data_IF_178602202922
#
_entry.id   IF_178602202922
#
_cell.length_a   1.000
_cell.length_b   1.000
_cell.length_c   1.000
_cell.angle_alpha   90.00
_cell.angle_beta   90.00
_cell.angle_gamma   90.00
#
_symmetry.space_group_name_H-M   'P 1'
#
loop_
_entity.id
_entity.type
_entity.pdbx_description
1 polymer ?
#
# COMPACT_ATOMS: atom_id res chain seq x y z
N UNK A 1 -7.63 20.31 -18.69
CA UNK A 1 -8.28 19.72 -19.23
C UNK A 1 -9.07 20.73 -20.26
N UNK A 2 -9.30 20.76 -21.49
CA UNK A 2 -9.87 21.46 -22.60
C UNK A 2 -11.28 20.22 -22.92
N UNK A 3 -12.32 21.36 -22.63
CA UNK A 3 -13.86 21.24 -23.27
C UNK A 3 -14.26 21.38 -24.52
N UNK A 4 -14.35 20.39 -25.55
CA UNK A 4 -14.86 20.31 -26.77
C UNK A 4 -15.99 20.26 -27.13
N UNK A 5 -16.26 20.32 -28.13
CA UNK A 5 -18.09 19.91 -28.91
C UNK A 5 -17.78 19.40 -29.74
N UNK A 6 -17.98 18.25 -30.76
CA UNK A 6 -17.54 17.68 -31.96
C UNK A 6 -16.86 15.64 -31.61
N UNK A 7 -17.32 15.59 -32.94
CA UNK A 7 -16.21 14.22 -33.07
C UNK A 7 -14.94 14.56 -33.24
N UNK A 8 -14.10 14.00 -31.57
CA UNK A 8 -13.09 14.04 -31.73
C UNK A 8 -12.18 12.73 -32.28
N UNK A 9 -11.15 13.08 -33.11
CA UNK A 9 -10.31 12.07 -33.52
C UNK A 9 -8.96 12.30 -32.16
N UNK A 10 -9.32 10.96 -31.82
CA UNK A 10 -7.81 10.49 -30.50
C UNK A 10 -6.77 10.27 -30.97
N UNK A 11 -6.64 10.46 -32.06
CA UNK A 11 -5.51 9.90 -32.96
C UNK A 11 -4.49 11.16 -33.26
N UNK A 12 -5.27 11.99 -34.12
CA UNK A 12 -4.72 12.79 -34.76
C UNK A 12 -4.74 14.13 -33.56
N UNK A 13 -4.94 13.96 -32.33
CA UNK A 13 -5.42 14.48 -31.18
C UNK A 13 -3.69 14.45 -30.50
N UNK A 14 -3.23 12.99 -30.22
CA UNK A 14 -2.47 12.73 -29.46
C UNK A 14 -1.12 12.62 -30.60
N UNK A 15 -0.99 12.83 -31.77
CA UNK A 15 -0.08 13.36 -32.59
C UNK A 15 0.05 14.95 -32.30
N UNK A 16 -0.86 15.24 -32.38
CA UNK A 16 -0.72 16.44 -31.70
C UNK A 16 -0.54 17.35 -30.95
N UNK A 17 -0.48 16.65 -29.88
CA UNK A 17 -0.08 16.89 -28.78
C UNK A 17 1.40 16.51 -28.16
N UNK A 18 1.91 15.35 -29.08
CA UNK A 18 3.44 14.51 -29.46
C UNK A 18 4.22 15.34 -30.10
N UNK A 19 3.95 16.46 -30.93
CA UNK A 19 4.20 17.24 -31.79
C UNK A 19 5.84 17.65 -31.62
N UNK A 20 7.06 17.46 -31.80
CA UNK A 20 7.95 18.42 -31.22
C UNK A 20 8.44 17.73 -30.06
N UNK A 21 7.61 17.16 -28.94
CA UNK A 21 8.25 16.73 -27.58
C UNK A 21 9.44 15.83 -27.66
N UNK A 22 10.15 15.57 -26.45
CA UNK A 22 11.15 14.67 -26.60
C UNK A 22 10.23 12.97 -25.96
N UNK A 23 10.87 11.90 -25.82
CA UNK A 23 10.06 10.83 -25.99
C UNK A 23 10.12 10.72 -24.51
N UNK A 24 10.25 11.33 -23.17
CA UNK A 24 9.73 11.51 -22.09
C UNK A 24 8.74 12.22 -21.37
N UNK A 25 8.19 13.46 -22.36
CA UNK A 25 6.99 14.37 -22.51
C UNK A 25 6.29 13.65 -23.18
N UNK A 26 6.39 12.95 -23.79
CA UNK A 26 4.74 12.35 -24.76
C UNK A 26 4.17 11.60 -24.03
N UNK A 27 2.67 11.81 -24.42
CA UNK A 27 1.91 10.92 -23.63
C UNK A 27 1.68 9.79 -24.13
N UNK A 28 1.26 8.69 -23.56
CA UNK A 28 0.62 7.35 -24.93
C UNK A 28 -0.67 7.59 -25.12
N UNK A 29 -1.35 7.35 -23.93
CA UNK A 29 -2.73 7.48 -24.23
C UNK A 29 -3.94 8.99 -24.18
N UNK A 30 -4.94 9.17 -24.93
CA UNK A 30 -5.53 10.23 -24.45
C UNK A 30 -7.16 9.22 -24.75
N UNK A 31 -8.15 9.45 -23.85
CA UNK A 31 -9.29 9.52 -23.22
C UNK A 31 -10.18 10.74 -23.46
N UNK A 32 -11.37 10.24 -23.69
CA UNK A 32 -12.47 10.80 -24.04
C UNK A 32 -13.30 10.89 -22.97
N UNK A 33 -13.99 11.55 -21.89
CA UNK A 33 -14.80 11.16 -21.02
C UNK A 33 -15.89 12.48 -21.63
N UNK A 34 -17.53 11.74 -21.76
CA UNK A 34 -18.59 12.58 -21.65
C UNK A 34 -19.13 13.56 -20.52
N UNK A 35 -18.95 14.91 -19.85
CA UNK A 35 -19.61 15.59 -19.13
C UNK A 35 -21.27 15.51 -18.98
N UNK A 36 -21.72 15.06 -20.61
CA UNK A 36 -23.35 15.70 -20.25
C UNK A 36 -23.89 15.09 -21.53
N UNK A 37 -25.50 14.32 -20.61
CA UNK A 37 -26.30 14.03 -21.39
C UNK A 37 -26.84 12.26 -21.22
N UNK A 38 -27.70 11.90 -21.05
CA UNK A 38 -28.19 10.38 -20.88
C UNK A 38 -28.11 9.90 -22.71
N UNK A 39 -28.24 9.04 -22.78
CA UNK A 39 -28.26 8.23 -23.72
C UNK A 39 -27.27 8.17 -25.33
N UNK A 40 -27.39 8.05 -26.25
CA UNK A 40 -27.20 8.09 -27.47
C UNK A 40 -26.38 9.58 -27.61
N UNK A 41 -24.60 9.33 -28.25
CA UNK A 41 -24.18 10.66 -28.64
C UNK A 41 -24.92 11.64 -29.16
N UNK A 42 -25.31 13.18 -28.44
CA UNK A 42 -25.84 14.28 -29.34
C UNK A 42 -24.89 14.91 -29.44
N UNK A 43 -25.36 16.01 -30.52
CA UNK A 43 -23.59 17.15 -30.99
C UNK A 43 -24.00 18.13 -30.06
N UNK A 44 -24.79 18.21 -28.92
CA UNK A 44 -24.46 19.41 -28.23
C UNK A 44 -23.97 18.36 -26.58
N UNK A 45 -23.06 17.35 -27.02
CA UNK A 45 -22.76 16.56 -25.67
C UNK A 45 -21.34 17.31 -25.70
N UNK A 46 -21.03 17.72 -24.38
CA UNK A 46 -20.04 18.28 -24.24
C UNK A 46 -18.44 16.85 -23.25
N UNK A 47 -17.63 16.82 -23.87
CA UNK A 47 -16.37 15.96 -23.68
C UNK A 47 -15.02 16.52 -22.82
N UNK A 48 -14.43 16.23 -22.04
CA UNK A 48 -13.87 16.37 -21.51
C UNK A 48 -12.40 15.42 -22.18
N UNK A 49 -11.32 15.86 -22.56
CA UNK A 49 -10.32 14.95 -23.08
C UNK A 49 -9.04 15.24 -21.45
N UNK A 50 -8.77 13.98 -21.34
CA UNK A 50 -8.29 13.28 -20.30
C UNK A 50 -6.72 12.61 -20.76
N UNK A 51 -5.55 12.58 -20.37
CA UNK A 51 -4.61 11.91 -21.06
C UNK A 51 -3.78 11.37 -19.73
N UNK A 52 -3.12 11.07 -20.30
CA UNK A 52 -1.90 9.92 -19.28
C UNK A 52 -1.14 11.13 -18.67
N UNK A 53 -0.42 11.06 -17.70
CA UNK A 53 1.03 11.71 -17.61
C UNK A 53 2.01 11.62 -18.03
N UNK A 54 3.21 11.77 -18.28
CA UNK A 54 4.46 11.67 -19.06
C UNK A 54 5.23 11.04 -17.97
N UNK A 55 6.46 10.23 -18.90
CA UNK A 55 7.36 9.92 -17.44
C UNK A 55 7.80 10.97 -17.12
N UNK A 56 8.06 11.95 -17.29
CA UNK A 56 9.25 13.22 -17.01
C UNK A 56 7.87 13.72 -15.91
N UNK A 57 7.01 14.27 -16.34
CA UNK A 57 5.66 14.24 -14.71
C UNK A 57 5.77 13.69 -13.78
N UNK A 58 5.32 12.24 -13.80
CA UNK A 58 5.62 11.26 -13.22
C UNK A 58 6.76 11.12 -12.00
N UNK A 59 8.50 11.33 -13.18
CA UNK A 59 9.43 11.73 -11.68
C UNK A 59 9.49 12.58 -11.43
N UNK A 60 8.98 14.42 -11.75
CA UNK A 60 8.76 15.36 -10.83
C UNK A 60 7.49 15.23 -10.26
N UNK A 61 6.46 14.44 -10.00
CA UNK A 61 5.92 14.09 -8.82
C UNK A 61 6.68 13.40 -8.36
N UNK A 62 6.98 11.86 -8.48
CA UNK A 62 8.28 11.50 -7.62
C UNK A 62 8.90 12.15 -6.79
N UNK A 63 9.52 12.68 -7.30
CA UNK A 63 10.76 13.50 -6.78
C UNK A 63 10.30 15.34 -5.81
N UNK A 64 9.26 15.34 -6.01
CA UNK A 64 8.47 16.82 -5.36
C UNK A 64 7.64 16.17 -4.26
N UNK A 65 7.18 14.54 -4.85
CA UNK A 65 6.68 14.17 -3.21
C UNK A 65 7.72 13.43 -2.26
N UNK A 66 8.87 13.37 -2.70
CA UNK A 66 10.38 13.24 -1.63
C UNK A 66 10.48 14.06 -1.05
N UNK A 67 9.64 15.75 -1.11
CA UNK A 67 9.59 16.65 -0.30
C UNK A 67 9.30 16.89 1.54
N UNK A 68 9.96 17.08 2.58
CA UNK A 68 9.65 16.79 3.49
C UNK A 68 8.40 17.42 4.31
N UNK A 69 7.98 18.73 3.37
CA UNK A 69 6.52 19.33 3.58
C UNK A 69 5.32 18.05 3.18
N UNK A 70 5.82 17.18 2.05
CA UNK A 70 4.63 16.32 1.43
C UNK A 70 4.70 15.41 2.47
N UNK A 71 5.51 14.65 2.68
CA UNK A 71 6.01 14.04 3.60
C UNK A 71 5.09 13.45 4.73
N UNK A 72 3.72 13.25 4.30
CA UNK A 72 2.57 12.48 5.65
C UNK A 72 3.12 11.09 6.21
N UNK A 73 4.08 10.99 7.21
CA UNK A 73 4.72 10.16 7.93
C UNK A 73 4.20 8.64 7.89
N UNK A 74 2.95 8.72 7.15
CA UNK A 74 1.45 7.53 7.24
C UNK A 74 0.98 7.54 6.26
N UNK A 75 1.65 7.38 5.02
CA UNK A 75 0.81 7.22 3.98
C UNK A 75 0.64 6.05 3.51
N UNK A 76 -0.11 4.74 4.68
CA UNK A 76 -0.29 3.55 4.22
C UNK A 76 -1.02 3.05 2.61
N UNK A 77 -1.89 4.08 2.16
CA UNK A 77 -2.22 4.06 0.62
C UNK A 77 -1.70 4.85 -0.36
N UNK A 78 -1.15 5.59 -0.48
CA UNK A 78 -0.30 5.42 -1.78
C UNK A 78 0.40 3.84 -2.39
N UNK A 79 -0.08 3.77 -3.55
CA UNK A 79 0.40 2.72 -4.58
C UNK A 79 1.75 3.19 -4.63
N UNK A 80 2.63 3.77 -4.55
CA UNK A 80 4.04 4.48 -4.42
C UNK A 80 5.02 4.32 -3.03
N UNK A 81 5.33 3.48 -3.38
CA UNK A 81 6.39 2.52 -2.59
C UNK A 81 7.82 3.51 -1.65
N UNK A 82 6.54 4.06 -1.14
CA UNK A 82 7.39 5.72 -0.72
C UNK A 82 8.03 5.55 0.75
N UNK A 83 8.23 4.57 1.56
CA UNK A 83 8.84 4.92 2.52
C UNK A 83 9.66 3.41 3.09
N UNK A 84 10.74 4.02 2.55
CA UNK A 84 12.46 3.07 3.00
C UNK A 84 12.05 1.98 4.36
N UNK A 85 11.52 2.66 5.11
CA UNK A 85 10.91 1.74 6.73
C UNK A 85 10.43 1.01 5.80
N UNK A 86 8.98 0.85 5.14
CA UNK A 86 7.60 0.36 4.52
C UNK A 86 8.59 -0.79 3.62
N UNK A 87 9.46 -0.45 2.73
CA UNK A 87 10.03 -1.56 1.99
C UNK A 87 10.96 -2.63 2.73
N UNK A 88 11.67 -1.71 3.83
CA UNK A 88 12.50 -3.10 4.69
C UNK A 88 11.88 -3.31 4.93
N UNK A 89 10.66 -3.26 5.70
CA UNK A 89 9.89 -4.34 6.38
C UNK A 89 9.28 -5.35 5.42
N UNK A 90 8.78 -4.62 4.41
CA UNK A 90 8.38 -5.96 3.33
C UNK A 90 9.37 -7.06 3.30
N UNK A 91 10.69 -6.27 2.88
CA UNK A 91 11.81 -7.46 2.15
C UNK A 91 12.49 -8.15 3.50
N UNK A 92 12.22 -7.70 5.22
CA UNK A 92 12.48 -8.36 6.60
C UNK A 92 11.27 -9.60 6.55
N UNK A 93 10.36 -8.94 6.43
CA UNK A 93 8.96 -10.38 6.05
C UNK A 93 9.43 -11.29 4.77
N UNK A 94 9.59 -10.91 3.55
CA UNK A 94 10.08 -11.77 2.55
C UNK A 94 11.15 -12.60 2.83
N UNK A 95 11.95 -12.61 3.46
CA UNK A 95 13.44 -13.00 3.94
C UNK A 95 13.56 -13.92 4.70
N UNK A 96 12.24 -13.09 5.88
CA UNK A 96 12.00 -14.45 6.98
C UNK A 96 10.85 -15.51 6.78
N UNK A 97 10.22 -15.15 5.72
CA UNK A 97 9.77 -16.38 5.02
C UNK A 97 10.50 -16.97 4.45
N UNK A 98 11.36 -16.38 3.07
CA UNK A 98 12.01 -17.37 2.36
C UNK A 98 13.43 -17.77 2.92
N UNK A 99 13.36 -17.44 4.21
CA UNK A 99 14.37 -18.47 5.54
C UNK A 99 14.19 -19.34 6.26
N UNK A 100 12.65 -19.41 5.98
CA UNK A 100 11.99 -20.06 7.21
C UNK A 100 12.14 -21.22 7.84
N UNK A 101 13.35 -21.43 8.83
CA UNK A 101 13.93 -22.32 9.77
C UNK A 101 13.00 -22.00 10.84
N UNK A 102 11.85 -21.15 11.21
CA UNK A 102 10.94 -20.91 12.13
C UNK A 102 9.22 -21.21 11.56
N UNK A 103 9.19 -22.01 10.06
CA UNK A 103 8.30 -22.82 9.90
C UNK A 103 8.78 -24.41 10.18
N UNK A 104 10.16 -24.98 10.14
CA UNK A 104 10.44 -25.74 10.45
C UNK A 104 10.25 -26.32 11.63
N UNK A 105 10.32 -26.00 12.63
CA UNK A 105 9.56 -25.94 14.04
C UNK A 105 8.08 -25.96 14.15
N UNK A 106 7.63 -27.54 14.05
CA UNK A 106 6.43 -27.22 14.39
C UNK A 106 5.26 -26.80 15.33
N UNK A 107 6.14 -26.19 16.57
CA UNK A 107 4.97 -25.71 17.41
C UNK A 107 5.18 -23.81 17.29
N UNK A 108 6.73 -23.88 16.61
CA UNK A 108 6.37 -22.33 16.35
C UNK A 108 5.76 -21.88 15.13
N UNK A 109 5.59 -22.75 14.28
CA UNK A 109 4.68 -22.36 12.97
C UNK A 109 3.31 -22.75 13.06
N UNK A 110 2.93 -23.72 14.48
CA UNK A 110 1.27 -23.71 14.43
C UNK A 110 0.90 -22.34 15.11
N UNK A 111 1.71 -21.33 16.11
CA UNK A 111 1.10 -20.53 16.77
C UNK A 111 1.54 -18.96 16.03
N UNK A 112 2.56 -19.47 15.13
CA UNK A 112 2.51 -18.02 13.91
C UNK A 112 1.40 -17.94 13.00
N UNK A 113 1.36 -19.27 12.24
CA UNK A 113 -0.43 -19.40 11.54
C UNK A 113 -1.25 -19.26 12.16
N UNK A 114 -1.78 -19.29 13.16
CA UNK A 114 -2.63 -19.06 14.10
C UNK A 114 -2.67 -17.70 14.42
N UNK A 115 -1.79 -16.66 14.87
CA UNK A 115 -1.71 -15.23 14.90
C UNK A 115 -1.81 -14.38 13.83
N UNK A 116 -1.39 -15.27 12.14
CA UNK A 116 -1.46 -15.04 11.16
C UNK A 116 -2.89 -14.08 10.90
N UNK A 117 -3.99 -15.22 11.28
CA UNK A 117 -5.16 -14.82 11.35
C UNK A 117 -5.36 -13.71 12.18
N UNK A 118 -4.96 -12.57 11.74
CA UNK A 118 -5.16 -11.15 13.15
C UNK A 118 -6.56 -11.25 13.72
N UNK A 119 -7.99 -11.71 12.78
CA UNK A 119 -9.14 -11.83 13.09
C UNK A 119 -9.81 -12.63 14.62
N UNK A 120 -8.74 -12.99 15.35
CA UNK A 120 -9.08 -14.01 16.90
C UNK A 120 -10.17 -13.42 17.62
N UNK A 121 -11.37 -14.12 17.49
CA UNK A 121 -12.78 -14.14 19.02
C UNK A 121 -11.77 -14.82 19.56
N UNK A 122 -12.73 -14.78 20.82
CA UNK A 122 -12.33 -15.30 22.69
C UNK A 122 -11.84 -16.87 22.39
N UNK A 123 -12.48 -17.64 21.29
CA UNK A 123 -12.62 -19.13 21.46
C UNK A 123 -10.78 -19.32 20.60
N UNK A 124 -10.25 -18.65 19.49
CA UNK A 124 -9.58 -18.86 18.95
C UNK A 124 -8.67 -18.36 19.67
N UNK A 125 -8.39 -16.97 20.28
CA UNK A 125 -7.29 -16.81 21.40
C UNK A 125 -6.87 -17.61 22.64
N UNK A 126 -8.06 -18.21 22.72
CA UNK A 126 -7.94 -19.23 24.00
C UNK A 126 -7.32 -20.48 23.57
N UNK A 127 -7.39 -21.15 22.02
CA UNK A 127 -6.26 -21.74 21.69
C UNK A 127 -4.96 -21.77 21.47
N UNK A 128 -4.84 -20.05 21.23
CA UNK A 128 -3.92 -19.97 20.73
C UNK A 128 -2.96 -20.26 22.16
N UNK A 129 -3.82 -19.71 23.33
CA UNK A 129 -3.00 -19.17 24.61
C UNK A 129 -2.11 -20.92 24.69
N UNK A 130 -3.07 -21.81 24.47
CA UNK A 130 -2.55 -23.40 24.84
C UNK A 130 -1.54 -23.65 23.86
N UNK A 131 -0.70 -23.51 23.12
CA UNK A 131 0.23 -23.68 22.07
C UNK A 131 1.48 -23.43 22.71
N UNK A 132 2.09 -24.45 22.33
CA UNK A 132 4.00 -24.89 23.20
C UNK A 132 4.63 -23.72 22.28
N UNK A 133 4.17 -23.11 21.27
CA UNK A 133 4.62 -21.61 20.56
C UNK A 133 4.50 -20.85 20.96
N UNK A 134 3.59 -20.72 22.03
CA UNK A 134 2.98 -19.19 22.47
C UNK A 134 3.85 -18.42 23.22
N UNK A 135 4.42 -19.47 24.29
CA UNK A 135 5.29 -19.38 26.03
C UNK A 135 7.08 -18.48 25.10
N UNK A 136 6.93 -19.06 23.61
CA UNK A 136 8.15 -18.74 23.23
C UNK A 136 8.44 -17.46 22.19
N UNK A 137 7.15 -16.92 22.32
CA UNK A 137 6.62 -15.70 21.99
C UNK A 137 7.69 -14.56 23.01
N UNK A 138 8.31 -13.40 22.20
CA UNK A 138 8.70 -12.30 23.27
C UNK A 138 7.56 -11.81 24.06
N UNK A 139 7.34 -11.60 25.09
CA UNK A 139 6.71 -10.63 25.47
C UNK A 139 5.99 -9.58 25.17
N UNK A 140 6.44 -8.57 24.45
CA UNK A 140 6.32 -7.77 23.42
C UNK A 140 5.15 -8.21 22.25
N UNK A 141 5.53 -9.42 21.65
CA UNK A 141 4.71 -9.97 21.06
C UNK A 141 3.43 -10.58 21.52
N UNK A 142 3.53 -10.62 22.05
CA UNK A 142 2.25 -11.48 23.02
C UNK A 142 1.30 -10.25 23.92
N UNK A 143 1.88 -9.47 23.61
CA UNK A 143 1.35 -8.52 24.22
C UNK A 143 0.42 -7.18 22.86
N UNK A 144 0.94 -7.69 21.82
CA UNK A 144 0.91 -7.16 20.17
C UNK A 144 -0.56 -8.14 20.15
N UNK A 145 -0.08 -9.42 20.31
CA UNK A 145 -1.29 -10.06 19.64
C UNK A 145 -2.34 -9.98 20.40
N UNK A 146 -2.15 -10.36 22.07
CA UNK A 146 -3.39 -9.40 23.04
C UNK A 146 -4.33 -8.52 22.80
N UNK A 147 -3.43 -7.69 22.20
CA UNK A 147 -3.96 -6.03 22.08
C UNK A 147 -5.22 -6.36 20.33
N UNK A 148 -4.14 -6.79 19.47
CA UNK A 148 -5.39 -7.48 18.29
C UNK A 148 -6.50 -8.21 18.74
N UNK A 149 -6.51 -8.88 19.29
CA UNK A 149 -7.18 -9.91 19.62
C UNK A 149 -8.70 -8.66 20.57
N UNK A 150 -8.04 -7.72 21.61
CA UNK A 150 -9.32 -7.20 22.27
C UNK A 150 -9.56 -6.38 20.99
N UNK A 151 -8.86 -5.69 19.97
CA UNK A 151 -9.35 -4.82 19.42
C UNK A 151 -10.42 -5.70 18.14
N UNK A 152 -10.33 -6.72 17.62
CA UNK A 152 -11.39 -7.36 17.21
C UNK A 152 -12.79 -7.60 17.82
N UNK A 153 -12.46 -8.17 18.98
CA UNK A 153 -13.47 -8.77 19.92
C UNK A 153 -14.40 -7.68 20.57
N UNK A 154 -13.70 -6.28 20.84
CA UNK A 154 -14.21 -5.80 21.71
C UNK A 154 -14.44 -3.98 20.91
N UNK A 155 -13.42 -3.40 20.18
CA UNK A 155 -13.45 -3.07 19.41
C UNK A 155 -12.13 -1.66 20.10
N UNK A 156 -11.76 -2.11 21.15
CA UNK A 156 -10.76 -1.77 21.85
C UNK A 156 -9.69 -1.41 21.57
N UNK A 157 -8.87 0.08 21.18
CA UNK A 157 -7.88 -0.12 20.26
C UNK A 157 -7.22 0.33 21.44
N UNK A 158 -5.97 -0.35 20.80
CA UNK A 158 -4.23 -0.77 22.07
C UNK A 158 -4.18 0.76 22.17
N UNK A 159 -3.14 0.51 23.59
CA UNK A 159 -2.58 1.72 24.26
C UNK A 159 -1.61 2.41 23.43
N UNK A 160 -0.95 3.46 23.37
CA UNK A 160 -0.08 3.86 22.57
C UNK A 160 1.17 3.84 23.59
N UNK A 161 1.22 2.85 24.56
CA UNK A 161 2.28 2.45 25.14
C UNK A 161 2.76 1.01 24.92
N UNK A 162 2.16 0.05 23.91
CA UNK A 162 2.58 -1.04 23.50
C UNK A 162 3.82 -0.68 22.48
N UNK A 163 4.15 -1.42 22.79
CA UNK A 163 5.74 -1.09 21.67
C UNK A 163 5.25 -1.21 20.17
N UNK A 164 5.60 -0.11 19.80
CA UNK A 164 5.11 0.47 18.66
C UNK A 164 6.78 0.06 17.81
N UNK A 165 6.06 -1.16 16.15
CA UNK A 165 7.40 -1.60 15.62
C UNK A 165 8.17 -0.81 15.40
N UNK A 166 8.60 0.41 15.62
CA UNK A 166 9.59 1.22 15.93
C UNK A 166 10.91 0.64 16.80
N UNK A 167 10.50 0.45 17.65
CA UNK A 167 12.04 0.72 19.16
C UNK A 167 12.90 -1.12 18.98
N UNK A 168 12.25 -2.09 18.47
CA UNK A 168 13.26 -3.25 18.15
C UNK A 168 14.04 -3.50 17.51
N UNK A 169 13.59 -3.29 16.19
CA UNK A 169 15.06 -3.09 15.06
C UNK A 169 16.44 -2.51 15.05
N UNK A 170 16.71 -2.20 16.35
CA UNK A 170 18.46 -1.94 16.35
C UNK A 170 18.64 -3.78 16.32
N UNK A 171 19.15 -3.97 15.57
CA UNK A 171 20.11 -5.10 15.25
C UNK A 171 21.34 -4.78 15.34
N UNK A 172 21.41 -4.79 16.91
CA UNK A 172 22.87 -4.98 17.84
C UNK A 172 23.80 -5.99 17.06
N UNK A 173 24.42 -5.60 16.91
CA UNK A 173 25.71 -6.26 16.08
C UNK A 173 25.99 -7.87 16.34
N UNK A 174 25.88 -8.52 14.91
CA UNK A 174 27.13 -9.80 15.00
C UNK A 174 28.15 -9.36 14.58
N UNK A 175 29.10 -9.23 15.65
CA UNK A 175 30.47 -9.12 15.59
C UNK A 175 30.81 -10.73 15.68
#
# INVERSE_FOLDING_TARGET
MRNQTGSIDLERELAQWNMGKAPGEQTRIIIKRKLTGDGAPRPSDTYEILREDTPDEIREFMDESNSTDVLDFNSYHSGLLRSPENHRRVTAMDIAIGQAKCLDDPAMRDVLVAIADWKMDKQIFGEILKMPGWERLSVEAQLLVAASHKYYEYGKFPSASLPRCQDSCRLSGFS
#
